data_IF_597122382732
#
_entry.id   IF_597122382732
#
_cell.length_a   1.000
_cell.length_b   1.000
_cell.length_c   1.000
_cell.angle_alpha   90.00
_cell.angle_beta   90.00
_cell.angle_gamma   90.00
#
_symmetry.space_group_name_H-M   'P 1'
#
loop_
_entity.id
_entity.type
_entity.pdbx_description
1 polymer ?
#
# COMPACT_ATOMS: atom_id res chain seq x y z
N UNK A 1 20.92 1.18 -2.63
CA UNK A 1 19.93 0.71 -2.18
C UNK A 1 18.97 2.53 -1.56
N UNK A 2 19.77 2.98 -0.67
CA UNK A 2 18.95 4.45 -0.15
C UNK A 2 18.79 5.30 -1.11
N UNK A 3 18.87 5.54 -2.36
CA UNK A 3 18.64 6.51 -3.01
C UNK A 3 16.92 6.29 -4.05
N UNK A 4 16.72 4.58 -4.11
CA UNK A 4 15.58 4.07 -4.40
C UNK A 4 14.83 3.92 -3.39
N UNK A 5 15.11 3.91 -1.91
CA UNK A 5 14.26 4.11 -0.61
C UNK A 5 13.64 5.60 -0.52
N UNK A 6 14.37 6.06 -1.13
CA UNK A 6 14.04 7.93 -0.70
C UNK A 6 13.03 8.00 -1.87
N UNK A 7 13.12 7.64 -3.17
CA UNK A 7 11.74 7.71 -3.99
C UNK A 7 10.81 7.08 -4.30
N UNK A 8 11.17 5.29 -4.28
CA UNK A 8 10.05 5.33 -3.10
C UNK A 8 9.30 5.41 -1.98
N UNK A 9 9.99 6.40 -0.89
CA UNK A 9 9.10 6.94 0.00
C UNK A 9 8.42 8.06 -0.77
N UNK A 10 8.59 8.81 -1.60
CA UNK A 10 8.34 10.38 -2.19
C UNK A 10 6.57 9.34 -2.89
N UNK A 11 6.74 8.06 -3.42
CA UNK A 11 5.63 7.44 -3.98
C UNK A 11 4.36 6.65 -3.05
N UNK A 12 4.95 6.56 -2.09
CA UNK A 12 3.64 6.41 -1.24
C UNK A 12 3.20 7.87 -0.97
N UNK A 13 3.63 8.99 -0.53
CA UNK A 13 3.14 10.19 -0.40
C UNK A 13 1.97 10.65 -1.99
N UNK A 14 2.57 10.09 -2.92
CA UNK A 14 1.98 10.65 -4.20
C UNK A 14 0.78 9.52 -3.97
N UNK A 15 0.90 8.33 -3.62
CA UNK A 15 -0.38 7.47 -3.72
C UNK A 15 -1.58 7.97 -2.11
N UNK A 16 -0.89 8.51 -1.24
CA UNK A 16 -1.68 9.14 -0.06
C UNK A 16 -2.32 10.58 -0.60
N UNK A 17 -1.86 11.14 -1.44
CA UNK A 17 -2.28 12.49 -2.31
C UNK A 17 -3.39 11.93 -3.36
N UNK A 18 -3.13 11.03 -4.06
CA UNK A 18 -4.26 10.12 -5.24
C UNK A 18 -5.47 9.95 -4.07
N UNK A 19 -5.18 9.32 -2.90
CA UNK A 19 -6.29 8.45 -2.19
C UNK A 19 -7.08 9.77 -1.44
N UNK A 20 -6.61 10.93 -0.93
CA UNK A 20 -7.09 11.97 -0.69
C UNK A 20 -8.43 12.38 -1.64
N UNK A 21 -7.54 12.59 -2.91
CA UNK A 21 -9.18 13.46 -4.01
C UNK A 21 -9.55 12.08 -4.54
N UNK A 22 -9.59 11.14 -4.51
CA UNK A 22 -10.72 10.29 -4.34
C UNK A 22 -11.51 10.47 -3.18
N UNK A 23 -11.10 10.25 -2.24
CA UNK A 23 -12.05 10.75 -1.11
C UNK A 23 -12.43 12.28 -0.62
N UNK A 24 -12.32 13.04 -1.38
CA UNK A 24 -12.45 14.18 -1.99
C UNK A 24 -13.93 14.67 -2.02
N UNK A 25 -14.50 15.77 -1.49
CA UNK A 25 -15.95 15.87 -1.29
C UNK A 25 -16.28 16.61 -2.44
N UNK A 26 -17.80 16.46 -3.25
CA UNK A 26 -17.54 17.75 -4.56
C UNK A 26 -16.71 17.25 -5.70
N UNK A 27 -16.04 16.19 -5.81
CA UNK A 27 -15.19 15.37 -7.19
C UNK A 27 -16.52 14.49 -7.76
N UNK A 28 -16.86 14.71 -9.01
CA UNK A 28 -17.86 14.25 -9.91
C UNK A 28 -17.68 12.68 -9.58
N UNK A 29 -18.51 11.82 -9.79
CA UNK A 29 -18.49 10.50 -9.37
C UNK A 29 -17.93 9.71 -10.58
N UNK A 30 -18.12 10.08 -11.68
CA UNK A 30 -17.56 9.96 -13.03
C UNK A 30 -16.34 9.55 -12.70
N UNK A 31 -15.58 10.92 -12.53
CA UNK A 31 -13.87 11.23 -12.45
C UNK A 31 -13.61 10.30 -10.89
N UNK A 32 -14.30 10.29 -9.78
CA UNK A 32 -13.59 9.34 -8.80
C UNK A 32 -13.72 7.90 -9.49
N UNK A 33 -14.83 7.54 -10.25
CA UNK A 33 -14.25 6.06 -10.77
C UNK A 33 -13.15 5.57 -11.70
N UNK A 34 -13.29 7.05 -12.72
CA UNK A 34 -11.86 6.65 -13.69
C UNK A 34 -10.75 6.50 -12.95
N UNK A 35 -10.46 7.67 -11.87
CA UNK A 35 -9.51 7.09 -10.32
C UNK A 35 -9.22 5.91 -9.92
N UNK A 36 -10.42 5.51 -9.36
CA UNK A 36 -10.44 4.34 -8.87
C UNK A 36 -9.79 3.05 -9.66
N UNK A 37 -10.58 3.25 -11.01
CA UNK A 37 -10.39 2.20 -11.53
C UNK A 37 -8.72 2.40 -12.16
N UNK A 38 -8.32 3.18 -12.02
CA UNK A 38 -6.81 2.97 -12.12
C UNK A 38 -5.63 2.82 -11.70
N UNK A 39 -6.52 2.72 -10.24
CA UNK A 39 -5.59 2.85 -9.25
C UNK A 39 -5.68 1.37 -8.52
N UNK A 40 -6.78 0.49 -8.30
CA UNK A 40 -7.35 -0.55 -7.45
C UNK A 40 -6.45 -1.54 -7.94
N UNK A 41 -6.36 -1.76 -8.93
CA UNK A 41 -5.24 -3.31 -9.34
C UNK A 41 -3.70 -2.99 -8.85
N UNK A 42 -3.32 -1.70 -8.94
CA UNK A 42 -1.85 -1.46 -8.62
C UNK A 42 -2.04 -1.80 -6.81
N UNK A 43 -2.73 -1.04 -6.11
CA UNK A 43 -2.94 -0.59 -4.76
C UNK A 43 -3.19 -2.47 -4.31
N UNK A 44 -4.30 -3.32 -4.54
CA UNK A 44 -4.39 -4.47 -4.55
C UNK A 44 -3.17 -5.22 -4.77
N UNK A 45 -2.65 -5.30 -5.81
CA UNK A 45 -1.03 -5.77 -5.63
C UNK A 45 -0.50 -5.36 -4.52
N UNK A 46 0.04 -4.22 -4.69
CA UNK A 46 0.78 -4.05 -3.62
C UNK A 46 0.93 -4.67 -1.93
N UNK A 47 -0.41 -4.71 -1.80
CA UNK A 47 -1.13 -5.37 -0.76
C UNK A 47 -0.92 -6.53 -0.43
N UNK A 48 -0.95 -7.45 -1.78
CA UNK A 48 -0.53 -8.93 -2.04
C UNK A 48 0.47 -9.27 -1.88
N UNK A 49 1.72 -8.51 -2.54
CA UNK A 49 3.28 -8.07 -2.22
C UNK A 49 3.74 -8.46 -1.13
N UNK A 50 3.06 -7.28 -0.47
CA UNK A 50 3.68 -7.09 0.81
C UNK A 50 3.14 -7.64 1.78
N UNK A 51 2.32 -8.67 1.81
CA UNK A 51 1.62 -9.97 2.97
C UNK A 51 3.05 -11.18 2.50
N UNK A 52 2.87 -11.68 1.12
CA UNK A 52 4.13 -12.36 0.79
C UNK A 52 5.40 -12.40 1.05
N UNK A 53 6.50 -11.21 0.77
CA UNK A 53 7.10 -10.55 1.62
C UNK A 53 7.59 -10.50 3.23
N UNK A 54 6.72 -10.06 3.75
CA UNK A 54 6.81 -10.54 5.15
C UNK A 54 6.62 -11.79 5.76
N UNK A 55 5.73 -12.28 4.73
CA UNK A 55 5.68 -14.49 5.37
C UNK A 55 6.78 -14.70 5.01
N UNK A 56 7.42 -14.36 3.87
CA UNK A 56 8.84 -15.21 3.40
C UNK A 56 9.73 -14.45 3.69
N UNK A 57 9.69 -13.33 4.65
CA UNK A 57 10.78 -12.90 5.52
C UNK A 57 10.68 -13.73 6.84
N UNK A 58 9.97 -13.91 7.42
CA UNK A 58 8.95 -14.35 8.23
C UNK A 58 9.26 -16.11 8.29
N UNK A 59 9.66 -16.06 7.62
CA UNK A 59 9.42 -17.74 7.29
C UNK A 59 10.30 -18.97 8.45
N UNK A 60 9.86 -19.92 8.97
CA UNK A 60 10.62 -20.86 9.79
C UNK A 60 12.22 -20.97 9.00
N UNK A 61 12.49 -21.10 8.07
CA UNK A 61 13.69 -21.35 7.27
C UNK A 61 14.58 -20.03 7.44
N UNK A 62 13.95 -19.05 6.71
CA UNK A 62 15.06 -17.68 7.38
C UNK A 62 15.03 -17.57 8.61
N UNK A 63 14.63 -17.83 9.46
CA UNK A 63 14.55 -17.64 10.62
C UNK A 63 15.71 -17.92 11.67
N UNK A 64 15.94 -19.75 10.51
CA UNK A 64 16.84 -20.26 11.29
C UNK A 64 18.59 -19.83 10.56
N UNK A 65 18.81 -18.65 9.85
CA UNK A 65 19.54 -18.49 9.39
C UNK A 65 20.21 -17.69 10.40
N UNK A 66 22.14 -17.53 9.96
CA UNK A 66 22.97 -17.09 10.35
C UNK A 66 22.31 -15.39 10.78
N UNK A 67 22.69 -14.58 11.40
CA UNK A 67 22.63 -13.26 11.98
C UNK A 67 22.91 -12.53 10.85
N UNK A 68 24.18 -12.53 10.24
CA UNK A 68 24.56 -12.17 8.91
C UNK A 68 23.91 -11.91 7.65
N UNK A 69 22.85 -13.26 7.30
CA UNK A 69 21.96 -13.70 6.53
C UNK A 69 20.51 -13.40 6.79
N UNK A 70 20.18 -13.30 7.65
CA UNK A 70 18.58 -13.09 7.96
C UNK A 70 18.42 -12.31 7.06
N UNK A 71 16.75 -12.22 6.57
CA UNK A 71 16.51 -11.67 5.73
C UNK A 71 15.91 -10.23 6.11
N UNK A 72 16.33 -9.09 5.71
CA UNK A 72 15.52 -7.50 6.45
C UNK A 72 14.21 -7.41 5.34
N UNK A 73 13.04 -7.44 6.46
CA UNK A 73 11.50 -7.15 5.76
C UNK A 73 12.01 -5.46 5.43
N UNK A 74 12.73 -5.14 4.71
CA UNK A 74 13.02 -3.46 4.51
C UNK A 74 12.06 -3.28 3.05
N UNK A 75 11.33 -2.39 2.97
CA UNK A 75 10.61 -1.38 3.96
C UNK A 75 10.03 -1.46 4.87
N UNK A 76 9.77 -1.38 6.22
CA UNK A 76 8.56 -1.87 6.96
C UNK A 76 8.45 -0.74 8.24
N UNK A 77 7.30 -0.50 8.56
CA UNK A 77 6.93 0.26 9.46
C UNK A 77 5.43 -0.22 10.32
N UNK A 78 5.68 0.63 11.41
CA UNK A 78 4.24 -0.02 12.29
C UNK A 78 3.30 0.73 12.23
N UNK A 79 1.92 0.26 12.39
CA UNK A 79 1.05 1.25 12.57
C UNK A 79 1.36 2.54 13.26
N UNK A 80 0.85 3.45 13.21
CA UNK A 80 1.03 5.22 13.40
C UNK A 80 2.28 5.64 13.62
N UNK A 81 3.33 5.35 12.58
CA UNK A 81 4.92 5.80 12.09
C UNK A 81 4.49 7.04 11.74
N UNK A 82 4.79 8.25 12.49
CA UNK A 82 4.54 9.65 11.72
C UNK A 82 4.99 10.02 10.75
N UNK A 83 6.25 9.37 9.91
CA UNK A 83 7.07 9.34 9.27
C UNK A 83 6.40 8.85 7.74
N UNK A 84 5.50 7.91 7.84
CA UNK A 84 4.74 7.74 7.03
C UNK A 84 3.54 7.92 6.37
N UNK A 85 2.99 8.41 5.33
CA UNK A 85 1.49 8.85 5.02
C UNK A 85 0.34 8.15 4.80
N UNK A 86 0.89 6.50 4.77
CA UNK A 86 -0.46 5.54 3.90
C UNK A 86 0.48 4.15 5.29
N UNK A 87 -0.40 2.93 5.54
CA UNK A 87 -0.21 2.08 6.64
C UNK A 87 0.77 1.15 5.88
N UNK A 88 1.65 0.64 6.59
CA UNK A 88 1.88 -0.91 5.69
C UNK A 88 1.17 -1.72 5.04
N UNK A 89 -0.03 -2.07 6.16
CA UNK A 89 -0.82 -2.55 5.90
C UNK A 89 -2.00 -2.30 4.99
N UNK A 90 -2.28 -2.36 3.50
CA UNK A 90 -3.56 -1.13 2.77
C UNK A 90 -4.50 -2.37 2.97
N UNK A 91 -5.13 -3.31 3.65
CA UNK A 91 -6.11 -3.73 3.78
C UNK A 91 -7.33 -3.22 3.60
N UNK A 92 -7.44 -2.40 4.76
CA UNK A 92 -8.83 -1.58 4.89
C UNK A 92 -8.99 -0.63 3.85
N UNK A 93 -7.76 0.29 3.39
CA UNK A 93 -7.83 0.33 2.38
C UNK A 93 -8.47 0.16 1.07
N UNK A 94 -7.92 -1.45 0.53
CA UNK A 94 -8.11 -1.92 -0.60
C UNK A 94 -9.99 -2.15 -0.67
N UNK A 95 -10.24 -2.76 0.65
CA UNK A 95 -11.82 -2.38 1.18
C UNK A 95 -12.43 -1.44 0.61
N UNK A 96 -12.38 -0.48 1.11
CA UNK A 96 -12.84 1.35 0.82
C UNK A 96 -12.88 1.35 -0.43
N UNK A 97 -11.85 1.37 -1.41
CA UNK A 97 -11.65 1.50 -2.32
C UNK A 97 -12.76 0.87 -3.27
N UNK A 98 -13.16 -0.66 -3.45
CA UNK A 98 -13.87 -1.58 -3.79
C UNK A 98 -14.94 -1.20 -3.04
N UNK A 99 -15.58 -0.78 -2.36
CA UNK A 99 -17.16 -0.43 -1.52
C UNK A 99 -17.09 1.04 -2.18
N UNK A 100 -16.45 2.08 -2.55
CA UNK A 100 -16.66 3.19 -3.57
C UNK A 100 -16.92 2.76 -5.01
N UNK A 101 -16.36 1.82 -5.42
CA UNK A 101 -16.55 1.77 -6.64
C UNK A 101 -17.82 0.31 -6.69
N UNK A 102 -18.75 -0.26 -5.65
CA UNK A 102 -19.49 -0.43 -6.18
C UNK A 102 -21.13 -0.28 -6.07
N UNK A 103 -20.83 1.23 -4.69
CA UNK A 103 -21.74 2.28 -4.83
C UNK A 103 -22.26 2.55 -6.00
N UNK A 104 -21.21 2.34 -7.23
CA UNK A 104 -21.62 3.31 -8.35
C UNK A 104 -22.60 2.25 -9.38
N UNK A 105 -22.82 1.48 -8.94
CA UNK A 105 -23.24 0.05 -10.24
C UNK A 105 -24.84 0.35 -9.65
N UNK A 106 -25.54 0.85 -10.71
CA UNK A 106 -27.26 0.65 -10.86
C UNK A 106 -27.86 -0.26 -10.48
#
# INVERSE_FOLDING_TARGET
>A
MSQLEEMWRKMEWLTSAVLREVRREGVPMEQKNEMLTSILASITTRQNLRREWHARCQSRIARTLPADQKPECRPYWEKGDPSMPLPFDLTEIVSELRGLLLETRP
#
